data_IF_062645842418
#
_entry.id   IF_062645842418
#
_cell.length_a   1.000
_cell.length_b   1.000
_cell.length_c   1.000
_cell.angle_alpha   90.00
_cell.angle_beta   90.00
_cell.angle_gamma   90.00
#
_symmetry.space_group_name_H-M   'P 1'
#
loop_
_entity.id
_entity.type
_entity.pdbx_description
1 polymer ?
#
# COMPACT_ATOMS: atom_id res chain seq x y z
N UNK A 1 32.03 68.50 43.04
CA UNK A 1 31.96 69.60 43.53
C UNK A 1 30.97 70.38 43.05
N UNK A 2 29.32 70.19 43.44
CA UNK A 2 28.07 70.39 43.23
C UNK A 2 27.07 69.03 43.08
N UNK A 3 26.70 69.29 45.16
CA UNK A 3 25.33 69.51 45.48
C UNK A 3 24.28 69.28 44.74
N UNK A 4 23.43 68.65 45.69
CA UNK A 4 22.00 68.18 46.26
C UNK A 4 20.82 68.03 44.96
N UNK A 5 20.01 67.17 44.76
CA UNK A 5 18.28 67.23 45.22
C UNK A 5 17.80 65.73 46.10
N UNK A 6 17.72 66.16 46.74
CA UNK A 6 16.70 64.81 47.95
C UNK A 6 15.38 65.25 47.49
N UNK A 7 14.79 64.10 48.44
CA UNK A 7 13.15 64.13 48.30
C UNK A 7 12.56 62.55 47.98
N UNK A 8 12.22 61.61 48.29
CA UNK A 8 11.28 61.35 49.22
C UNK A 8 9.69 61.91 49.00
N UNK A 9 9.20 60.92 48.65
CA UNK A 9 8.11 59.93 49.84
C UNK A 9 7.73 58.77 48.67
N UNK A 10 6.61 57.67 48.91
CA UNK A 10 5.63 57.16 49.80
C UNK A 10 5.58 55.35 49.46
N UNK A 11 5.83 54.84 50.92
CA UNK A 11 4.94 53.95 51.08
C UNK A 11 3.45 53.86 51.14
N UNK A 12 3.09 52.68 50.56
CA UNK A 12 1.71 52.32 50.87
C UNK A 12 1.42 50.79 50.31
N UNK A 13 1.25 50.08 51.58
CA UNK A 13 1.08 48.80 51.87
C UNK A 13 -0.69 48.07 51.14
N UNK A 14 0.00 46.86 51.40
CA UNK A 14 -1.38 45.66 51.05
C UNK A 14 -1.16 44.57 51.23
N UNK A 15 -1.76 43.91 52.06
CA UNK A 15 -1.76 42.74 52.51
C UNK A 15 -2.81 41.69 52.54
N UNK A 16 -2.86 40.54 51.77
CA UNK A 16 -3.59 39.25 52.28
C UNK A 16 -4.21 38.97 50.62
N UNK A 17 -4.46 37.89 50.77
CA UNK A 17 -4.83 36.52 51.19
C UNK A 17 -4.83 35.04 50.50
N UNK A 18 -4.20 34.11 51.59
CA UNK A 18 -3.89 32.58 51.34
C UNK A 18 -5.48 32.07 50.56
N UNK A 19 -5.29 30.98 49.44
CA UNK A 19 -5.93 30.06 49.15
C UNK A 19 -4.97 29.09 48.85
N UNK A 20 -5.03 28.02 49.21
CA UNK A 20 -4.24 26.71 49.08
C UNK A 20 -5.66 25.72 49.02
N UNK A 21 -5.66 25.52 47.10
CA UNK A 21 -7.01 24.71 46.87
C UNK A 21 -6.16 23.14 46.17
N UNK A 22 -6.37 22.37 46.36
CA UNK A 22 -6.61 20.91 45.97
C UNK A 22 -7.17 20.54 44.50
N UNK A 23 -6.60 20.31 43.84
CA UNK A 23 -6.93 20.18 42.27
C UNK A 23 -5.82 18.41 42.04
N UNK A 24 -5.65 18.14 42.99
CA UNK A 24 -4.27 16.69 42.77
C UNK A 24 -4.99 15.32 43.06
N UNK A 25 -6.31 15.27 43.50
CA UNK A 25 -6.42 14.05 43.88
C UNK A 25 -7.91 13.65 43.14
N UNK A 26 -8.17 14.46 41.63
CA UNK A 26 -9.21 13.82 41.05
C UNK A 26 -8.96 13.04 39.89
N UNK A 27 -7.51 12.76 39.48
CA UNK A 27 -6.99 12.67 38.07
C UNK A 27 -6.41 11.06 38.45
N UNK A 28 -6.16 10.64 39.51
CA UNK A 28 -5.86 9.58 39.24
C UNK A 28 -7.08 8.57 39.37
N UNK A 29 -8.34 8.88 39.87
CA UNK A 29 -8.91 7.73 40.41
C UNK A 29 -10.10 7.29 38.91
N UNK A 30 -9.92 7.97 38.13
CA UNK A 30 -10.34 7.80 36.58
C UNK A 30 -9.85 7.06 35.91
N UNK A 31 -8.30 7.44 35.80
CA UNK A 31 -7.33 5.98 35.55
C UNK A 31 -7.48 4.80 35.76
N UNK A 32 -7.81 4.33 36.91
CA UNK A 32 -7.73 3.23 37.51
C UNK A 32 -8.76 2.17 37.32
N UNK A 33 -10.37 2.79 36.83
CA UNK A 33 -11.56 2.37 36.47
C UNK A 33 -11.90 2.17 35.35
N UNK A 34 -10.64 2.24 33.99
CA UNK A 34 -10.73 1.66 32.66
C UNK A 34 -9.75 0.78 31.94
N UNK A 35 -9.34 -0.07 33.60
CA UNK A 35 -8.38 -1.36 33.06
C UNK A 35 -8.79 -1.94 33.69
N UNK A 36 -10.08 -2.27 34.05
CA UNK A 36 -10.96 -3.71 34.19
C UNK A 36 -12.27 -3.98 33.25
N UNK A 37 -11.93 -3.38 32.06
CA UNK A 37 -12.34 -3.86 31.03
C UNK A 37 -12.00 -4.87 29.69
N UNK A 38 -10.73 -4.75 29.85
CA UNK A 38 -9.96 -5.52 28.70
C UNK A 38 -9.60 -6.87 29.30
N UNK A 39 -10.38 -7.60 29.60
CA UNK A 39 -9.95 -8.95 30.33
C UNK A 39 -10.94 -10.10 30.56
N UNK A 40 -11.81 -9.93 28.83
CA UNK A 40 -12.13 -11.65 28.63
C UNK A 40 -12.81 -11.30 27.29
N UNK A 41 -11.73 -11.49 26.26
CA UNK A 41 -12.16 -13.29 25.81
C UNK A 41 -10.90 -13.51 25.12
N UNK A 42 -10.02 -14.89 25.30
CA UNK A 42 -9.20 -15.87 24.94
C UNK A 42 -9.38 -16.95 25.06
N UNK A 43 -10.19 -17.80 23.97
CA UNK A 43 -9.92 -18.66 23.98
C UNK A 43 -10.15 -19.31 22.38
N UNK A 44 -9.23 -20.28 21.95
CA UNK A 44 -8.59 -20.41 20.53
C UNK A 44 -9.73 -21.72 20.26
N UNK A 45 -10.42 -21.33 18.71
CA UNK A 45 -11.26 -22.56 17.95
C UNK A 45 -10.19 -23.53 17.47
N UNK A 46 -10.59 -24.39 17.13
CA UNK A 46 -9.99 -25.92 16.71
C UNK A 46 -11.00 -26.71 15.94
N UNK A 47 -10.61 -26.19 14.74
CA UNK A 47 -11.34 -27.35 13.71
C UNK A 47 -11.34 -26.34 12.13
N UNK A 48 -11.15 -26.90 10.90
CA UNK A 48 -11.08 -28.48 10.47
C UNK A 48 -10.05 -28.33 9.21
N UNK A 49 -9.42 -29.16 9.15
CA UNK A 49 -8.16 -29.00 7.86
C UNK A 49 -9.50 -29.99 7.12
N UNK A 50 -9.35 -29.81 5.42
CA UNK A 50 -9.96 -30.68 4.10
C UNK A 50 -8.64 -30.48 3.37
N UNK A 51 -7.26 -31.11 3.62
CA UNK A 51 -6.59 -31.44 2.65
C UNK A 51 -6.59 -32.68 1.74
N UNK A 52 -7.62 -33.18 1.03
CA UNK A 52 -7.55 -34.14 -0.28
C UNK A 52 -6.26 -34.31 -0.74
N UNK A 53 -5.36 -35.11 -0.26
CA UNK A 53 -3.92 -36.24 -1.23
C UNK A 53 -4.39 -37.06 -2.05
N UNK A 54 -4.20 -37.30 -3.27
CA UNK A 54 -4.21 -37.94 -4.07
C UNK A 54 -2.53 -38.75 -4.81
N UNK A 55 -1.64 -39.02 -4.04
CA UNK A 55 -1.00 -39.87 -4.30
C UNK A 55 -1.20 -40.61 -5.11
N UNK A 56 -0.51 -41.24 -6.23
CA UNK A 56 -0.57 -42.14 -6.88
C UNK A 56 0.00 -43.85 -6.28
N UNK A 57 0.14 -44.64 -6.95
CA UNK A 57 0.48 -45.77 -6.93
C UNK A 57 0.24 -46.83 -7.87
N UNK A 58 0.91 -47.08 -8.16
CA UNK A 58 1.02 -48.21 -9.45
C UNK A 58 1.18 -49.83 -8.74
N UNK A 59 1.04 -50.74 -8.87
CA UNK A 59 1.62 -52.35 -9.19
C UNK A 59 0.61 -53.61 -9.59
N UNK A 60 1.29 -54.36 -10.38
CA UNK A 60 1.16 -55.57 -11.27
C UNK A 60 1.20 -56.21 -10.57
N UNK A 61 0.85 -57.51 -10.42
CA UNK A 61 1.51 -58.78 -10.19
C UNK A 61 0.33 -60.28 -11.30
N UNK A 62 1.22 -61.06 -11.42
CA UNK A 62 1.09 -62.01 -12.30
C UNK A 62 1.02 -63.33 -12.19
N UNK A 63 0.92 -64.36 -13.31
CA UNK A 63 0.91 -66.02 -12.57
C UNK A 63 -0.16 -66.72 -12.03
N UNK A 64 -0.59 -68.02 -12.39
CA UNK A 64 -0.22 -68.91 -13.22
C UNK A 64 -0.90 -70.48 -12.77
N UNK A 65 -0.87 -71.49 -14.06
CA UNK A 65 -1.56 -72.92 -13.61
C UNK A 65 -2.86 -73.60 -13.94
N UNK A 66 -2.53 -74.17 -15.00
CA UNK A 66 -3.54 -75.05 -15.15
C UNK A 66 -3.71 -76.37 -14.87
N UNK A 67 -4.27 -77.73 -15.78
CA UNK A 67 -4.41 -78.78 -15.59
C UNK A 67 -6.09 -79.61 -16.09
N UNK A 68 -5.77 -80.18 -17.21
CA UNK A 68 -6.62 -81.31 -17.96
C UNK A 68 -8.14 -81.99 -17.33
N UNK A 69 -9.20 -82.22 -18.55
CA UNK A 69 -9.36 -83.52 -18.66
C UNK A 69 -10.79 -84.14 -18.50
N UNK A 70 -11.12 -84.79 -19.85
CA UNK A 70 -12.32 -85.95 -20.00
C UNK A 70 -13.53 -84.95 -19.72
N UNK A 71 -14.66 -85.03 -20.37
CA UNK A 71 -14.91 -85.99 -21.95
C UNK A 71 -16.20 -86.68 -21.56
N UNK A 72 -16.76 -86.53 -22.70
CA UNK A 72 -17.70 -87.74 -22.97
C UNK A 72 -19.10 -86.82 -24.59
N UNK A 73 -19.19 -87.42 -25.31
CA UNK A 73 -19.13 -88.00 -26.30
C UNK A 73 -21.13 -87.67 -26.91
N UNK A 74 -21.24 -87.17 -27.49
CA UNK A 74 -22.20 -87.46 -28.53
C UNK A 74 -22.63 -86.73 -29.91
N UNK A 75 -22.70 -87.67 -31.28
CA UNK A 75 -23.08 -87.44 -32.33
C UNK A 75 -23.87 -86.09 -32.45
N UNK A 76 -24.21 -85.35 -33.49
CA UNK A 76 -24.86 -85.48 -34.44
C UNK A 76 -25.06 -83.92 -35.45
N UNK A 77 -24.28 -84.50 -36.57
CA UNK A 77 -24.40 -83.41 -38.34
C UNK A 77 -24.27 -82.48 -38.10
N UNK A 78 -22.64 -82.80 -39.15
CA UNK A 78 -22.51 -81.62 -40.44
C UNK A 78 -23.14 -80.32 -40.88
N UNK A 79 -22.91 -79.36 -40.94
CA UNK A 79 -22.81 -78.15 -41.61
C UNK A 79 -21.92 -77.97 -42.20
N UNK A 80 -21.40 -77.67 -43.22
CA UNK A 80 -20.22 -77.43 -43.99
C UNK A 80 -19.74 -76.26 -44.05
N UNK A 81 -18.09 -76.13 -43.76
CA UNK A 81 -17.64 -74.83 -43.72
C UNK A 81 -17.57 -73.93 -45.13
N UNK A 82 -18.37 -72.34 -44.59
CA UNK A 82 -17.92 -71.31 -45.33
C UNK A 82 -17.72 -70.21 -44.68
N UNK A 83 -16.69 -69.90 -43.60
CA UNK A 83 -16.16 -68.02 -43.52
C UNK A 83 -15.85 -67.54 -44.40
N UNK A 84 -16.76 -66.32 -44.63
CA UNK A 84 -16.27 -65.63 -45.87
C UNK A 84 -15.19 -64.13 -45.14
N UNK A 85 -13.54 -64.59 -45.21
CA UNK A 85 -12.79 -63.35 -44.76
C UNK A 85 -13.88 -62.21 -46.06
N UNK A 86 -14.20 -61.38 -45.05
CA UNK A 86 -15.15 -59.98 -45.44
C UNK A 86 -13.68 -58.92 -45.58
N UNK A 87 -12.97 -59.03 -46.35
CA UNK A 87 -11.78 -58.03 -46.83
C UNK A 87 -12.48 -56.52 -47.00
N UNK A 88 -13.42 -55.91 -46.55
CA UNK A 88 -14.06 -54.96 -47.12
C UNK A 88 -12.65 -53.59 -47.19
N UNK A 89 -12.54 -53.36 -48.69
CA UNK A 89 -11.25 -52.77 -49.26
C UNK A 89 -12.45 -51.46 -48.96
N UNK A 90 -12.03 -50.43 -47.83
CA UNK A 90 -12.73 -49.42 -47.54
C UNK A 90 -12.50 -48.68 -49.29
N UNK A 91 -13.17 -47.83 -49.39
CA UNK A 91 -12.82 -47.01 -51.24
C UNK A 91 -12.02 -45.92 -50.39
N UNK A 92 -11.00 -45.66 -51.78
CA UNK A 92 -9.96 -44.56 -51.13
C UNK A 92 -11.03 -43.25 -51.10
N UNK A 93 -12.25 -43.15 -51.80
CA UNK A 93 -13.18 -42.23 -51.84
C UNK A 93 -13.38 -41.67 -50.15
N UNK A 94 -14.14 -42.87 -49.36
CA UNK A 94 -14.70 -43.26 -48.39
C UNK A 94 -13.86 -42.38 -47.19
N UNK A 95 -12.21 -42.72 -47.13
CA UNK A 95 -10.84 -42.44 -46.52
C UNK A 95 -10.82 -41.24 -46.96
N UNK A 96 -10.79 -40.08 -47.61
CA UNK A 96 -10.83 -38.87 -48.35
C UNK A 96 -12.18 -38.06 -47.56
N UNK A 97 -13.27 -38.44 -47.65
CA UNK A 97 -14.25 -38.01 -46.97
C UNK A 97 -14.27 -37.78 -45.11
N UNK A 98 -13.45 -39.08 -44.70
CA UNK A 98 -13.50 -38.89 -43.45
C UNK A 98 -12.36 -38.02 -42.89
N UNK A 99 -10.80 -38.28 -43.44
CA UNK A 99 -9.95 -37.53 -43.35
C UNK A 99 -10.48 -35.60 -43.52
N UNK A 100 -11.20 -35.39 -44.35
CA UNK A 100 -11.79 -34.09 -44.67
C UNK A 100 -12.94 -33.94 -43.85
N UNK A 101 -13.58 -34.57 -43.17
CA UNK A 101 -14.63 -34.32 -41.71
C UNK A 101 -14.02 -33.73 -40.30
N UNK A 102 -13.00 -35.02 -40.50
CA UNK A 102 -12.17 -34.69 -39.15
C UNK A 102 -10.72 -33.24 -38.93
N UNK A 103 -10.69 -33.02 -40.24
CA UNK A 103 -10.20 -31.92 -40.40
C UNK A 103 -10.77 -30.49 -40.43
N UNK A 104 -11.69 -30.90 -40.78
CA UNK A 104 -12.78 -29.85 -40.46
C UNK A 104 -13.63 -29.53 -38.96
N UNK A 105 -13.65 -30.69 -38.07
CA UNK A 105 -13.67 -31.00 -36.94
C UNK A 105 -12.64 -30.46 -36.31
N UNK A 106 -11.63 -30.70 -36.57
CA UNK A 106 -10.63 -30.07 -35.71
C UNK A 106 -10.45 -28.57 -36.19
N UNK A 107 -10.54 -28.27 -37.05
CA UNK A 107 -10.90 -26.61 -37.84
C UNK A 107 -11.95 -25.63 -36.49
N UNK A 108 -13.16 -26.31 -36.74
CA UNK A 108 -13.86 -25.80 -35.77
C UNK A 108 -13.75 -25.56 -34.63
N UNK A 109 -13.20 -26.90 -33.97
CA UNK A 109 -12.90 -27.06 -32.05
C UNK A 109 -12.02 -25.75 -32.10
N UNK A 110 -10.70 -26.02 -33.07
CA UNK A 110 -9.74 -24.70 -32.83
C UNK A 110 -10.28 -23.03 -33.05
N UNK A 111 -11.27 -23.13 -33.92
CA UNK A 111 -12.16 -21.70 -33.60
C UNK A 111 -12.66 -21.26 -32.85
N UNK A 112 -13.82 -22.32 -32.06
CA UNK A 112 -14.05 -22.20 -31.32
C UNK A 112 -13.54 -21.73 -29.97
N UNK A 113 -12.50 -22.85 -29.45
CA UNK A 113 -11.30 -22.43 -28.73
C UNK A 113 -10.97 -20.75 -28.35
N UNK A 114 -10.20 -20.72 -29.74
CA UNK A 114 -9.69 -19.73 -30.59
C UNK A 114 -10.62 -17.66 -30.36
N UNK A 115 -11.99 -18.03 -30.06
CA UNK A 115 -13.67 -17.74 -29.77
C UNK A 115 -13.43 -17.42 -28.05
N UNK A 116 -13.50 -18.43 -27.79
CA UNK A 116 -13.63 -18.32 -26.17
C UNK A 116 -12.40 -17.77 -25.47
N UNK A 117 -11.12 -18.12 -26.06
CA UNK A 117 -10.05 -17.25 -25.53
C UNK A 117 -9.80 -15.93 -26.00
N UNK A 118 -10.25 -15.75 -27.20
CA UNK A 118 -10.26 -14.50 -27.85
C UNK A 118 -11.24 -13.33 -26.78
N UNK A 119 -12.56 -14.13 -26.33
CA UNK A 119 -13.38 -13.03 -25.76
C UNK A 119 -13.18 -13.60 -23.95
N UNK A 120 -12.16 -14.30 -23.79
CA UNK A 120 -11.77 -14.59 -22.02
C UNK A 120 -11.02 -13.04 -21.97
N UNK A 121 -10.16 -12.83 -22.98
CA UNK A 121 -9.09 -11.84 -23.10
C UNK A 121 -9.93 -10.79 -23.16
N UNK A 122 -11.10 -10.55 -23.97
CA UNK A 122 -11.33 -9.33 -23.82
C UNK A 122 -12.56 -8.52 -23.66
N UNK A 123 -12.27 -8.80 -21.96
CA UNK A 123 -13.49 -8.64 -20.79
C UNK A 123 -12.76 -6.92 -20.74
N UNK A 124 -13.16 -5.75 -21.51
CA UNK A 124 -13.02 -4.52 -21.73
C UNK A 124 -12.74 -4.23 -20.36
N UNK A 125 -11.94 -3.59 -19.61
CA UNK A 125 -12.01 -3.24 -18.11
C UNK A 125 -12.88 -2.25 -18.41
N UNK A 126 -14.16 -2.03 -17.45
CA UNK A 126 -14.75 -0.77 -17.32
C UNK A 126 -14.21 0.02 -17.36
N UNK A 127 -14.39 1.79 -18.42
CA UNK A 127 -14.18 3.12 -18.38
C UNK A 127 -13.70 3.65 -16.88
N UNK A 128 -14.76 2.88 -15.89
CA UNK A 128 -14.58 3.55 -14.71
C UNK A 128 -13.74 2.60 -13.57
N UNK A 129 -12.89 1.84 -14.14
CA UNK A 129 -11.67 1.10 -13.72
C UNK A 129 -10.91 1.47 -13.96
N UNK A 130 -10.46 2.55 -15.23
CA UNK A 130 -8.82 2.95 -15.36
C UNK A 130 -8.31 4.00 -14.65
N UNK A 131 -7.47 4.47 -14.72
CA UNK A 131 -6.93 6.02 -13.48
C UNK A 131 -7.57 7.28 -14.60
N UNK A 132 -7.74 8.20 -13.41
CA UNK A 132 -7.83 9.42 -13.98
C UNK A 132 -6.45 10.21 -13.87
N UNK A 133 -6.86 11.51 -14.28
CA UNK A 133 -5.41 12.46 -14.33
C UNK A 133 -4.76 12.58 -12.63
N UNK A 134 -5.74 12.61 -11.54
CA UNK A 134 -5.76 12.71 -9.93
C UNK A 134 -4.91 11.60 -9.69
N UNK A 135 -5.26 10.26 -10.25
CA UNK A 135 -4.99 8.89 -10.16
C UNK A 135 -3.15 8.92 -10.23
N UNK A 136 -3.12 9.43 -11.98
CA UNK A 136 -1.84 9.50 -12.39
C UNK A 136 -0.74 10.64 -11.88
N UNK A 137 -1.60 11.84 -11.49
CA UNK A 137 -0.80 12.87 -10.91
C UNK A 137 -0.34 12.75 -9.85
N UNK A 138 -1.35 12.28 -8.76
CA UNK A 138 -1.14 12.06 -7.14
C UNK A 138 -0.10 10.78 -7.25
N UNK A 139 0.08 9.89 -7.71
CA UNK A 139 1.25 8.89 -7.81
C UNK A 139 2.30 9.35 -8.33
N UNK A 140 2.36 10.12 -9.49
CA UNK A 140 3.75 10.66 -9.92
C UNK A 140 4.20 11.91 -8.34
N UNK A 141 3.46 12.82 -8.19
CA UNK A 141 4.38 14.16 -7.59
C UNK A 141 4.16 13.32 -6.07
N UNK A 142 3.38 12.82 -5.16
CA UNK A 142 3.30 12.00 -4.27
C UNK A 142 4.76 10.98 -4.24
N UNK A 143 5.09 10.20 -4.97
CA UNK A 143 6.64 10.00 -5.08
C UNK A 143 7.59 10.37 -5.19
N UNK A 144 7.65 11.82 -5.69
CA UNK A 144 9.15 12.78 -5.73
C UNK A 144 8.33 12.97 -4.11
N UNK A 145 7.53 13.77 -3.50
CA UNK A 145 7.45 14.02 -2.60
C UNK A 145 8.33 13.07 -1.67
N UNK A 146 7.61 12.02 -1.15
CA UNK A 146 8.27 11.02 -0.28
C UNK A 146 9.23 10.49 -0.49
N UNK A 147 10.45 10.53 -1.89
CA UNK A 147 11.46 10.13 -1.99
C UNK A 147 12.66 11.13 -0.88
N UNK A 148 11.98 12.53 -0.35
CA UNK A 148 12.76 13.71 0.50
C UNK A 148 12.40 13.15 1.36
N UNK A 149 11.19 12.88 2.05
CA UNK A 149 10.92 12.80 2.97
C UNK A 149 11.63 11.20 3.88
N UNK A 150 11.86 9.98 2.51
CA UNK A 150 12.78 8.86 3.02
C UNK A 150 14.19 9.41 2.81
N UNK A 151 14.52 9.88 2.05
CA UNK A 151 16.04 10.73 2.36
C UNK A 151 16.01 11.01 3.97
N UNK A 152 15.38 12.57 4.27
CA UNK A 152 15.77 13.11 5.69
C UNK A 152 15.05 11.77 6.67
N UNK A 153 14.77 11.14 6.58
CA UNK A 153 14.52 9.73 7.30
C UNK A 153 15.78 8.76 7.31
N UNK A 154 16.31 8.20 6.27
CA UNK A 154 17.94 7.90 5.93
C UNK A 154 18.37 8.35 7.41
N UNK A 155 18.59 9.95 6.79
CA UNK A 155 19.61 10.60 7.51
C UNK A 155 19.52 11.01 9.16
N UNK A 156 17.86 10.93 9.52
CA UNK A 156 18.05 11.13 10.69
C UNK A 156 18.14 9.50 11.71
N UNK A 157 17.39 8.51 10.56
CA UNK A 157 17.94 7.21 11.42
C UNK A 157 19.28 6.95 11.71
N UNK A 158 20.49 7.20 10.95
CA UNK A 158 21.50 6.99 11.00
C UNK A 158 22.46 7.82 12.16
N UNK A 159 22.20 9.48 12.08
CA UNK A 159 22.42 10.17 12.62
C UNK A 159 21.86 11.04 13.46
N UNK A 160 20.82 11.06 13.99
CA UNK A 160 19.93 10.96 15.08
C UNK A 160 20.49 11.38 16.62
N UNK A 161 20.70 12.41 17.67
CA UNK A 161 20.97 12.08 18.52
C UNK A 161 20.14 11.22 19.61
N UNK A 162 19.01 11.65 19.49
CA UNK A 162 18.13 10.95 20.37
C UNK A 162 17.75 9.90 19.71
N UNK A 163 17.34 8.88 20.58
CA UNK A 163 16.68 7.59 20.39
C UNK A 163 15.41 7.78 19.68
N UNK A 164 14.83 8.23 19.93
CA UNK A 164 13.10 8.71 19.52
C UNK A 164 13.25 9.15 17.82
N UNK A 165 14.23 10.23 17.61
CA UNK A 165 14.70 10.67 16.71
C UNK A 165 15.18 9.72 15.69
N UNK A 166 16.30 8.30 16.13
CA UNK A 166 16.09 7.71 15.51
C UNK A 166 15.36 6.75 14.69
N UNK A 167 14.36 6.57 15.60
CA UNK A 167 12.99 5.29 15.50
C UNK A 167 12.21 6.19 14.32
N UNK A 168 11.82 7.45 14.65
CA UNK A 168 11.14 8.29 13.82
C UNK A 168 11.47 7.93 12.22
N UNK A 169 12.61 8.49 12.65
CA UNK A 169 13.62 8.53 11.11
C UNK A 169 13.39 7.21 10.55
N UNK A 170 13.54 6.08 10.81
CA UNK A 170 13.31 4.65 10.63
C UNK A 170 11.86 4.51 10.17
N UNK A 171 10.92 4.41 10.85
CA UNK A 171 9.36 4.66 10.93
C UNK A 171 9.05 5.39 9.78
N UNK A 172 9.04 6.60 9.52
CA UNK A 172 8.78 7.72 8.17
C UNK A 172 9.70 6.85 6.97
N UNK A 173 11.12 6.53 7.03
CA UNK A 173 11.43 5.61 5.95
C UNK A 173 11.25 4.45 5.57
N UNK A 174 10.86 3.84 6.33
CA UNK A 174 10.55 2.92 6.16
C UNK A 174 8.71 2.64 5.36
N UNK A 175 8.18 3.85 5.85
CA UNK A 175 6.45 3.82 5.67
C UNK A 175 6.32 4.30 3.89
N UNK A 176 6.95 5.47 4.26
CA UNK A 176 7.07 6.15 2.88
C UNK A 176 7.39 5.41 1.60
N UNK A 177 8.91 4.53 2.14
CA UNK A 177 9.49 3.79 1.13
C UNK A 177 8.49 2.91 0.23
N UNK A 178 7.77 2.11 1.12
CA UNK A 178 6.11 1.44 0.92
C UNK A 178 5.74 1.96 0.09
N UNK A 179 5.66 3.43 0.69
CA UNK A 179 4.12 3.86 -0.35
C UNK A 179 4.16 4.34 -1.86
N UNK A 180 5.81 4.47 -2.22
CA UNK A 180 6.63 5.03 -3.18
C UNK A 180 6.45 3.43 -3.99
N UNK A 181 6.67 2.31 -3.60
CA UNK A 181 6.50 1.10 -4.22
C UNK A 181 4.97 1.02 -4.81
N UNK A 182 4.16 0.90 -4.02
CA UNK A 182 2.73 0.97 -4.12
C UNK A 182 2.27 2.21 -5.33
N UNK A 183 2.74 3.47 -5.33
CA UNK A 183 2.46 4.30 -6.34
C UNK A 183 3.30 3.95 -7.66
N UNK A 184 4.85 3.91 -7.43
CA UNK A 184 5.04 2.96 -8.86
C UNK A 184 4.47 1.83 -9.75
N UNK A 185 3.84 1.16 -8.57
CA UNK A 185 3.57 -0.51 -9.16
C UNK A 185 2.47 0.41 -9.88
N UNK A 186 1.65 0.65 -9.32
CA UNK A 186 -0.23 0.99 -10.07
C UNK A 186 0.64 2.11 -11.33
N UNK A 187 1.44 3.19 -11.34
CA UNK A 187 1.99 3.52 -12.74
C UNK A 187 2.37 2.83 -13.71
N UNK A 188 3.08 1.71 -13.33
CA UNK A 188 3.82 0.15 -14.19
C UNK A 188 2.19 -0.30 -14.87
N UNK A 189 1.26 -0.81 -13.64
CA UNK A 189 0.92 -0.80 -14.06
C UNK A 189 -0.61 -0.42 -15.22
N UNK A 190 -0.31 0.76 -15.08
CA UNK A 190 -1.54 1.50 -16.23
C UNK A 190 -0.88 2.01 -17.21
N UNK A 191 0.48 1.74 -17.47
CA UNK A 191 1.48 1.98 -18.37
C UNK A 191 1.80 3.42 -18.65
N UNK A 192 1.60 4.62 -17.33
CA UNK A 192 2.04 5.57 -17.07
C UNK A 192 3.02 6.09 -16.80
N UNK A 193 4.41 6.89 -17.26
CA UNK A 193 5.14 6.96 -16.72
C UNK A 193 5.38 7.39 -14.92
N UNK A 194 6.90 6.85 -15.16
CA UNK A 194 7.08 6.68 -13.03
C UNK A 194 7.19 8.20 -12.73
N UNK A 195 7.21 9.34 -13.54
CA UNK A 195 7.36 10.63 -13.31
C UNK A 195 6.80 11.58 -14.14
N UNK A 196 6.07 13.05 -13.79
CA UNK A 196 4.94 13.38 -14.45
C UNK A 196 6.27 14.46 -15.62
N UNK A 197 6.28 14.25 -16.91
CA UNK A 197 6.49 15.05 -17.89
C UNK A 197 6.73 16.48 -17.89
N UNK A 198 7.24 17.34 -17.52
CA UNK A 198 6.72 19.14 -17.17
C UNK A 198 6.52 19.05 -15.90
N UNK A 199 5.61 20.01 -15.75
CA UNK A 199 5.11 20.98 -14.44
C UNK A 199 4.50 20.22 -13.29
N UNK A 200 4.80 19.92 -11.94
CA UNK A 200 4.27 19.65 -10.58
C UNK A 200 3.08 19.86 -10.70
N UNK A 201 2.16 18.91 -9.73
CA UNK A 201 0.76 19.16 -9.33
C UNK A 201 -0.19 19.82 -9.81
N UNK A 202 0.13 19.89 -11.57
CA UNK A 202 -1.21 19.80 -13.02
C UNK A 202 -2.28 19.49 -12.41
N UNK A 203 -2.29 18.37 -11.87
CA UNK A 203 -3.60 17.59 -11.92
C UNK A 203 -4.18 18.03 -10.38
N UNK A 204 -3.96 19.24 -9.94
CA UNK A 204 -4.84 19.29 -8.79
C UNK A 204 -5.10 21.21 -9.00
N UNK A 205 -5.48 21.83 -10.19
CA UNK A 205 -5.68 22.44 -11.24
C UNK A 205 -6.83 22.62 -11.94
N UNK A 206 -7.61 21.37 -11.50
CA UNK A 206 -8.45 21.07 -12.43
C UNK A 206 -9.93 21.06 -11.17
N UNK A 207 -9.69 21.38 -10.26
CA UNK A 207 -10.63 21.02 -9.34
C UNK A 207 -11.60 22.90 -8.73
N UNK A 208 -13.06 22.81 -9.33
CA UNK A 208 -13.70 23.97 -9.38
C UNK A 208 -13.80 23.64 -8.26
N UNK A 209 -13.62 25.02 -6.93
CA UNK A 209 -13.90 24.77 -5.65
C UNK A 209 -12.83 25.24 -4.61
N UNK A 210 -12.63 26.64 -4.72
CA UNK A 210 -11.85 27.00 -3.24
C UNK A 210 -10.81 27.99 -3.22
N UNK A 211 -11.02 29.01 -3.04
CA UNK A 211 -10.00 30.14 -3.10
C UNK A 211 -9.61 29.70 -1.26
N UNK A 212 -8.23 29.49 -1.22
CA UNK A 212 -7.31 29.14 -0.54
C UNK A 212 -6.73 30.62 -0.60
N UNK A 213 -6.54 31.54 0.11
CA UNK A 213 -6.04 32.67 0.39
C UNK A 213 -4.87 31.85 1.65
N UNK A 214 -4.05 30.86 1.16
CA UNK A 214 -3.19 30.86 2.31
C UNK A 214 -1.85 31.49 1.05
N UNK A 215 -1.41 32.50 2.09
CA UNK A 215 -0.51 33.09 2.04
C UNK A 215 0.82 32.36 2.04
N UNK A 216 0.84 31.29 0.91
CA UNK A 216 1.88 30.33 1.07
C UNK A 216 3.10 31.03 0.76
N UNK A 217 4.34 31.54 1.62
CA UNK A 217 5.58 32.39 1.42
C UNK A 217 6.15 30.80 -0.09
N UNK A 218 6.28 31.41 -0.93
CA UNK A 218 6.66 30.76 -1.85
C UNK A 218 7.78 31.06 -1.87
N UNK A 219 9.04 30.60 -1.48
CA UNK A 219 10.44 30.41 -1.86
C UNK A 219 10.07 30.13 -3.43
N UNK A 220 10.01 31.02 -4.22
CA UNK A 220 10.21 30.82 -6.18
C UNK A 220 10.92 29.27 -6.22
N UNK A 221 11.57 28.59 -5.33
CA UNK A 221 12.25 27.08 -5.93
C UNK A 221 12.23 26.15 -4.90
N UNK A 222 10.89 25.86 -4.34
CA UNK A 222 10.34 24.83 -3.91
C UNK A 222 9.74 24.04 -4.73
N UNK A 223 9.24 22.52 -5.28
CA UNK A 223 8.54 22.66 -6.27
C UNK A 223 7.42 21.93 -5.88
N UNK A 224 7.08 21.50 -4.88
CA UNK A 224 5.64 21.29 -3.74
C UNK A 224 5.23 21.27 -2.58
N UNK A 225 4.23 21.73 -1.95
CA UNK A 225 4.23 22.34 -0.42
C UNK A 225 5.08 21.72 0.68
N UNK A 226 5.42 22.16 1.32
CA UNK A 226 5.95 21.77 2.61
C UNK A 226 7.66 20.83 2.16
N UNK A 227 8.33 20.93 0.96
CA UNK A 227 9.03 20.36 1.08
C UNK A 227 10.72 21.40 1.56
N UNK A 228 12.04 20.91 1.77
CA UNK A 228 12.92 21.40 2.38
C UNK A 228 13.75 21.68 0.77
N UNK A 229 14.25 22.78 1.01
CA UNK A 229 14.84 23.26 0.14
C UNK A 229 16.07 22.65 -0.10
N UNK A 230 16.95 22.61 -1.22
CA UNK A 230 18.37 22.00 -1.20
C UNK A 230 19.38 22.87 0.16
N UNK A 231 18.87 23.84 -0.02
CA UNK A 231 19.82 24.47 1.45
C UNK A 231 19.70 24.10 2.79
N UNK A 232 18.65 23.73 3.03
CA UNK A 232 17.42 22.94 4.23
C UNK A 232 18.70 21.87 4.25
N UNK A 233 18.65 20.80 2.97
CA UNK A 233 18.96 19.45 3.20
C UNK A 233 20.63 19.81 3.34
N UNK A 234 21.31 20.65 2.76
CA UNK A 234 22.52 20.97 2.83
C UNK A 234 22.77 20.90 4.24
N UNK A 235 21.99 21.64 5.24
CA UNK A 235 22.44 22.10 5.92
C UNK A 235 22.10 20.95 7.46
N UNK A 236 20.72 20.01 6.91
CA UNK A 236 20.49 19.19 7.83
C UNK A 236 21.75 17.99 7.80
N UNK A 237 22.08 18.08 6.70
CA UNK A 237 23.78 16.90 6.67
C UNK A 237 24.78 17.29 7.55
N UNK A 238 24.91 18.74 7.56
CA UNK A 238 25.62 19.24 8.33
C UNK A 238 25.72 19.09 10.22
N UNK A 239 24.35 19.51 10.46
CA UNK A 239 24.21 19.33 11.90
C UNK A 239 24.35 18.22 12.56
N UNK A 240 24.85 18.46 13.66
CA UNK A 240 24.76 17.20 14.63
C UNK A 240 24.14 17.42 16.32
N UNK A 241 24.08 16.44 17.19
CA UNK A 241 23.41 16.58 18.45
C UNK A 241 21.85 17.28 18.64
N UNK A 242 21.79 17.68 19.78
CA UNK A 242 20.48 18.57 19.65
C UNK A 242 19.51 19.47 18.58
N UNK A 243 20.61 19.97 17.10
CA UNK A 243 20.69 21.17 16.99
C UNK A 243 20.21 20.40 15.46
N UNK A 244 20.38 18.78 15.43
CA UNK A 244 19.79 18.30 14.49
C UNK A 244 18.81 17.77 14.50
N UNK A 245 18.64 17.17 15.37
CA UNK A 245 17.41 16.80 16.33
C UNK A 245 16.02 17.45 15.75
N UNK A 246 16.14 18.63 16.55
CA UNK A 246 15.40 20.00 16.45
C UNK A 246 15.12 20.43 14.48
N UNK A 247 16.16 20.35 13.65
CA UNK A 247 16.33 20.82 12.45
C UNK A 247 15.34 19.72 11.68
N UNK A 248 15.60 18.33 12.27
CA UNK A 248 14.67 17.24 11.58
C UNK A 248 13.71 17.62 11.36
N UNK A 249 13.30 17.33 13.44
CA UNK A 249 11.78 17.19 13.57
C UNK A 249 10.96 18.52 12.99
N UNK A 250 11.71 19.84 12.63
CA UNK A 250 10.99 20.92 12.22
C UNK A 250 10.66 20.65 10.37
N UNK A 251 11.90 20.42 9.78
CA UNK A 251 11.70 20.05 8.52
C UNK A 251 10.60 18.95 8.08
N UNK A 252 10.64 17.86 9.01
CA UNK A 252 9.69 16.88 8.68
C UNK A 252 8.24 16.89 8.86
N UNK A 253 8.32 17.76 9.91
CA UNK A 253 7.09 18.32 10.78
C UNK A 253 5.99 19.71 9.51
N UNK A 254 7.19 20.55 9.01
CA UNK A 254 6.53 21.23 7.15
C UNK A 254 6.69 20.29 6.23
N UNK A 255 6.85 19.13 5.88
CA UNK A 255 7.22 18.11 4.66
C UNK A 255 5.79 17.61 5.03
N UNK A 256 5.16 16.86 6.36
CA UNK A 256 3.76 16.42 6.37
C UNK A 256 2.50 17.35 6.24
N UNK A 257 2.85 18.42 6.65
CA UNK A 257 1.86 19.82 6.40
C UNK A 257 1.38 19.88 5.35
N UNK A 258 2.63 20.15 4.09
CA UNK A 258 2.53 20.11 2.98
C UNK A 258 1.87 19.02 2.23
N UNK A 259 2.15 18.14 2.35
CA UNK A 259 1.72 16.45 1.78
C UNK A 259 -0.09 16.44 2.58
N UNK A 260 -0.63 17.24 3.44
CA UNK A 260 -1.59 17.03 3.50
C UNK A 260 -2.79 17.44 2.15
N UNK A 261 -2.79 18.55 1.97
CA UNK A 261 -3.53 19.34 0.93
C UNK A 261 -3.34 18.09 -0.37
N UNK A 262 -2.20 17.72 -0.71
CA UNK A 262 -1.79 16.39 -1.54
C UNK A 262 -3.06 15.37 -1.38
N UNK A 263 -2.50 14.71 -0.33
CA UNK A 263 -3.60 13.36 0.04
C UNK A 263 -4.92 13.79 0.21
N UNK A 264 -5.57 14.97 0.78
CA UNK A 264 -7.09 15.03 0.66
C UNK A 264 -7.06 15.22 -0.74
N UNK A 265 -7.07 15.93 -1.42
CA UNK A 265 -7.49 16.27 -2.71
C UNK A 265 -7.64 14.77 -3.58
N UNK A 266 -6.58 14.10 -3.04
CA UNK A 266 -6.16 12.18 -4.12
C UNK A 266 -7.87 11.66 -3.08
N UNK A 267 -8.20 11.95 -2.01
CA UNK A 267 -9.24 11.12 -1.19
C UNK A 267 -10.79 11.66 -2.55
N UNK A 268 -10.96 13.05 -2.12
CA UNK A 268 -11.68 13.44 -3.10
C UNK A 268 -11.70 12.99 -4.42
N UNK A 269 -11.00 13.55 -5.53
CA UNK A 269 -10.97 13.35 -7.01
C UNK A 269 -10.26 12.03 -7.03
N UNK A 270 -9.55 11.04 -6.60
CA UNK A 270 -8.80 10.10 -7.29
C UNK A 270 -10.30 9.05 -7.68
N UNK A 271 -10.42 8.80 -9.07
CA UNK A 271 -11.20 7.56 -9.20
C UNK A 271 -10.96 6.83 -8.64
N UNK A 272 -9.67 5.69 -8.72
CA UNK A 272 -8.95 4.35 -8.25
C UNK A 272 -9.55 4.22 -7.05
N UNK A 273 -10.31 3.43 -6.40
CA UNK A 273 -10.74 3.16 -4.80
C UNK A 273 -9.27 3.30 -4.17
N UNK A 274 -8.62 2.02 -4.72
CA UNK A 274 -7.23 2.06 -3.94
C UNK A 274 -6.42 3.19 -3.79
N UNK A 275 -6.14 4.17 -4.39
CA UNK A 275 -5.66 5.27 -4.56
C UNK A 275 -6.18 6.28 -3.31
N UNK A 276 -7.37 6.44 -3.13
CA UNK A 276 -8.15 6.88 -2.38
C UNK A 276 -7.73 6.42 -0.94
N UNK A 277 -7.41 4.95 -0.95
CA UNK A 277 -7.38 4.33 0.16
C UNK A 277 -5.75 4.98 0.84
N UNK A 278 -5.26 4.86 -0.04
CA UNK A 278 -3.77 4.70 0.27
C UNK A 278 -3.33 6.80 0.97
N UNK A 279 -4.14 7.37 0.08
CA UNK A 279 -3.80 8.67 0.53
C UNK A 279 -4.88 8.77 1.70
N UNK A 280 -5.97 8.81 2.27
CA UNK A 280 -6.57 8.38 3.65
C UNK A 280 -5.68 7.80 4.68
N UNK A 281 -5.36 6.70 4.38
CA UNK A 281 -3.86 5.62 4.93
C UNK A 281 -2.93 7.01 5.31
N UNK A 282 -2.17 8.02 4.42
CA UNK A 282 -1.28 8.83 4.39
C UNK A 282 -1.66 9.63 5.36
N UNK A 283 -3.00 10.64 5.06
CA UNK A 283 -3.53 11.76 6.52
C UNK A 283 -3.60 10.94 7.32
N UNK A 284 -3.85 9.95 7.81
CA UNK A 284 -3.99 9.03 9.42
C UNK A 284 -2.46 8.71 9.75
N UNK A 285 -1.72 8.33 8.98
CA UNK A 285 -0.45 8.49 9.70
C UNK A 285 0.57 9.27 9.35
N UNK A 286 0.14 9.96 8.57
CA UNK A 286 1.01 11.41 8.83
C UNK A 286 0.40 12.26 9.97
N UNK A 287 -1.10 12.13 10.34
CA UNK A 287 -1.49 13.19 11.25
C UNK A 287 -0.63 12.64 12.87
N UNK A 288 -0.51 11.50 12.67
CA UNK A 288 0.29 10.65 14.00
C UNK A 288 1.34 11.15 14.24
N UNK A 289 1.78 10.89 13.20
CA UNK A 289 3.73 11.60 13.23
C UNK A 289 3.40 12.95 13.39
N UNK A 290 2.64 14.04 13.18
CA UNK A 290 2.57 15.38 13.22
C UNK A 290 2.86 15.71 14.89
N UNK A 291 1.90 15.45 15.52
CA UNK A 291 1.49 14.94 16.83
C UNK A 291 2.81 14.34 17.28
N UNK A 292 3.34 13.61 17.50
CA UNK A 292 4.42 13.25 17.94
C UNK A 292 5.85 13.81 17.93
N UNK A 293 6.21 14.78 16.36
CA UNK A 293 7.10 15.40 16.02
C UNK A 293 6.65 16.69 17.23
N UNK A 294 5.74 17.22 17.11
CA UNK A 294 5.16 18.80 18.21
C UNK A 294 5.37 18.62 19.41
N UNK A 295 5.16 17.14 19.93
CA UNK A 295 5.66 16.93 21.59
C UNK A 295 7.15 16.63 21.69
N UNK A 296 7.60 16.39 20.09
CA UNK A 296 9.25 16.23 20.57
C UNK A 296 10.03 17.71 20.12
N UNK A 297 9.19 18.37 19.94
CA UNK A 297 9.91 19.80 19.48
C UNK A 297 9.51 20.58 20.76
N UNK A 298 8.24 20.24 21.34
CA UNK A 298 8.27 21.01 22.95
C UNK A 298 9.03 20.45 23.77
N UNK A 299 9.41 19.35 23.77
CA UNK A 299 10.16 18.60 25.13
C UNK A 299 11.80 19.54 24.81
N UNK A 300 12.07 19.36 23.40
CA UNK A 300 13.71 20.08 22.90
C UNK A 300 13.49 21.60 23.30
N UNK A 301 12.06 22.31 23.64
CA UNK A 301 12.27 23.94 23.95
C UNK A 301 12.32 24.42 22.32
N UNK A 302 11.97 24.03 21.54
CA UNK A 302 11.94 24.84 19.99
C UNK A 302 10.53 24.29 19.24
N UNK A 303 10.36 25.75 18.17
CA UNK A 303 9.55 26.05 17.66
C UNK A 303 9.34 25.37 16.54
N UNK A 304 7.80 25.00 15.67
CA UNK A 304 7.70 24.65 14.44
C UNK A 304 8.48 25.94 13.63
N UNK A 305 8.63 25.25 12.27
CA UNK A 305 9.26 26.17 11.08
C UNK A 305 7.80 26.48 10.96
N UNK A 306 7.60 27.78 10.14
CA UNK A 306 6.24 28.64 9.71
C UNK A 306 5.84 27.57 8.39
N UNK A 307 4.49 27.35 8.59
CA UNK A 307 4.10 27.26 6.85
C UNK A 307 2.95 27.72 6.90
#
# INVERSE_FOLDING_TARGET
MRDTGDERDEQQTGQGTSETGDTGRHADEQAAAERRDAGKDAAPDTGDGKQSDLAAADAAEDADGGGDAAGEHDELDAVEDDEPEFGRRTPAWARALVYGAAALALLLVGATVGLVIGRWQSTPVAEEDKPNAVDIGFCQDMSVHHRQAVEMGDIARLRGHSREVRVLGYDISSTQNGQIGRMQGWLTLWDAPAQAPGELMTWMKGGHGGHGTGQHAQSDDVPMPGMATEQEMRKLRRLSGREFDVFFLQLMLRHHQGGTAMAEYAVEHARIPAVRALAQSMLDSQGSEMKVMRAMLEQLGAEPLPF
#
